data_IF_679205628184
#
_entry.id   IF_679205628184
#
_cell.length_a   1.000
_cell.length_b   1.000
_cell.length_c   1.000
_cell.angle_alpha   90.00
_cell.angle_beta   90.00
_cell.angle_gamma   90.00
#
_symmetry.space_group_name_H-M   'P 1'
#
loop_
_entity.id
_entity.type
_entity.pdbx_description
1 polymer ?
#
# COMPACT_ATOMS: atom_id res chain seq x y z
N UNK A 1 27.95 -6.23 10.58
CA UNK A 1 27.95 -5.63 9.04
C UNK A 1 26.47 -4.89 9.05
N UNK A 2 25.76 -3.84 9.74
CA UNK A 2 24.48 -3.38 9.53
C UNK A 2 23.38 -3.43 9.00
N UNK A 3 22.04 -4.16 9.51
CA UNK A 3 20.89 -3.94 8.59
C UNK A 3 21.35 -3.03 7.65
N UNK A 4 21.54 -1.89 7.60
CA UNK A 4 21.49 -0.89 6.59
C UNK A 4 22.77 -1.07 5.44
N UNK A 5 23.48 -1.72 5.68
CA UNK A 5 24.46 -2.31 4.76
C UNK A 5 23.86 -3.03 3.80
N UNK A 6 23.39 -4.03 4.02
CA UNK A 6 22.68 -4.96 3.09
C UNK A 6 21.60 -4.02 2.15
N UNK A 7 21.08 -2.93 2.13
CA UNK A 7 20.25 -1.87 1.38
C UNK A 7 21.04 -1.03 0.72
N UNK A 8 22.46 -1.09 0.74
CA UNK A 8 23.29 -0.25 0.18
C UNK A 8 23.07 -0.73 -1.81
N UNK A 9 22.78 -1.91 -1.92
CA UNK A 9 23.25 -2.46 -2.69
C UNK A 9 21.44 -2.44 -3.70
N UNK A 10 21.31 -1.85 -4.51
CA UNK A 10 19.87 -1.24 -5.16
C UNK A 10 19.22 -2.42 -5.70
N UNK A 11 20.48 -3.42 -6.45
CA UNK A 11 20.02 -4.33 -7.28
C UNK A 11 19.21 -4.78 -6.53
N UNK A 12 19.23 -5.89 -5.11
CA UNK A 12 18.92 -6.27 -4.04
C UNK A 12 17.16 -6.14 -3.73
N UNK A 13 17.08 -4.76 -4.14
CA UNK A 13 15.40 -4.18 -4.34
C UNK A 13 14.88 -4.60 -5.12
N UNK A 14 14.98 -4.36 -6.37
CA UNK A 14 14.59 -4.93 -7.38
C UNK A 14 14.89 -6.38 -7.77
N UNK A 15 15.67 -7.13 -6.97
CA UNK A 15 15.43 -8.64 -6.82
C UNK A 15 14.10 -9.20 -6.08
N UNK A 16 14.21 -8.57 -4.52
CA UNK A 16 13.18 -8.80 -3.83
C UNK A 16 12.21 -8.42 -4.35
N UNK A 17 11.60 -6.85 -4.76
CA UNK A 17 10.38 -6.95 -5.23
C UNK A 17 9.91 -7.72 -6.69
N UNK A 18 11.10 -8.20 -7.60
CA UNK A 18 10.69 -9.18 -8.87
C UNK A 18 10.09 -10.49 -8.33
N UNK A 19 10.66 -11.11 -6.68
CA UNK A 19 10.15 -11.97 -6.03
C UNK A 19 8.92 -11.99 -5.42
N UNK A 20 8.23 -10.85 -5.18
CA UNK A 20 7.13 -10.41 -4.41
C UNK A 20 5.88 -9.98 -5.17
N UNK A 21 4.79 -10.37 -5.40
CA UNK A 21 3.74 -10.08 -6.40
C UNK A 21 2.86 -9.00 -5.90
N UNK A 22 2.70 -7.82 -6.53
CA UNK A 22 2.48 -6.63 -6.68
C UNK A 22 0.69 -6.30 -7.05
N UNK A 23 0.17 -5.92 -5.38
CA UNK A 23 -1.18 -5.04 -5.71
C UNK A 23 -1.01 -3.68 -6.81
N UNK A 24 -1.45 -3.60 -7.51
CA UNK A 24 -1.59 -2.13 -7.97
C UNK A 24 -2.53 -1.34 -7.63
N UNK A 25 -2.31 0.13 -7.26
CA UNK A 25 -3.76 0.36 -6.87
C UNK A 25 -4.08 1.36 -8.14
N UNK A 26 -5.53 0.52 -8.61
CA UNK A 26 -5.93 1.32 -9.97
C UNK A 26 -6.81 2.74 -9.61
N UNK A 27 -6.59 3.68 -10.56
CA UNK A 27 -6.89 4.82 -10.31
C UNK A 27 -7.78 5.63 -11.43
N UNK A 28 -8.48 6.38 -10.81
CA UNK A 28 -9.79 6.94 -12.03
C UNK A 28 -9.60 7.69 -13.33
N UNK A 29 -7.89 8.16 -13.44
CA UNK A 29 -7.46 9.03 -14.33
C UNK A 29 -7.44 7.85 -15.48
N UNK A 30 -7.18 6.98 -15.47
CA UNK A 30 -7.37 6.10 -16.32
C UNK A 30 -8.87 4.87 -16.59
N UNK A 31 -9.87 5.64 -16.32
CA UNK A 31 -11.53 5.21 -16.22
C UNK A 31 -11.66 4.15 -15.79
N UNK A 32 -10.44 3.31 -14.57
CA UNK A 32 -10.53 2.77 -14.01
C UNK A 32 -11.62 2.80 -12.56
N UNK A 33 -11.94 1.65 -11.85
CA UNK A 33 -12.92 1.74 -10.65
C UNK A 33 -11.78 1.73 -9.96
N UNK A 34 -11.63 2.35 -8.67
CA UNK A 34 -11.19 3.02 -7.47
C UNK A 34 -10.50 1.25 -6.96
N UNK A 35 -9.45 0.78 -6.46
CA UNK A 35 -9.39 -0.62 -6.08
C UNK A 35 -8.08 -0.89 -5.95
N UNK A 36 -7.83 -2.49 -5.65
CA UNK A 36 -6.66 -2.63 -5.55
C UNK A 36 -6.48 -3.70 -6.90
N UNK A 37 -5.66 -4.01 -7.70
CA UNK A 37 -5.62 -5.56 -8.77
C UNK A 37 -4.44 -6.31 -8.75
N UNK A 38 -4.36 -7.43 -8.22
CA UNK A 38 -3.84 -8.36 -8.96
C UNK A 38 -3.23 -8.78 -10.08
N UNK A 39 -2.74 -8.50 -10.42
CA UNK A 39 -2.45 -9.76 -11.85
C UNK A 39 -1.68 -10.74 -11.58
N UNK A 40 -2.17 -12.00 -13.02
CA UNK A 40 -2.32 -13.14 -12.63
C UNK A 40 -0.65 -13.25 -12.44
N UNK A 41 0.17 -12.66 -13.09
CA UNK A 41 1.34 -13.15 -12.83
C UNK A 41 1.68 -13.03 -11.66
N UNK A 42 1.68 -11.72 -11.43
CA UNK A 42 1.33 -11.64 -9.66
C UNK A 42 1.48 -12.63 -8.48
N UNK A 43 0.11 -13.14 -9.10
CA UNK A 43 -0.77 -14.43 -8.27
C UNK A 43 0.39 -15.33 -8.03
N UNK A 44 0.34 -15.90 -9.40
CA UNK A 44 1.07 -17.06 -9.85
C UNK A 44 2.31 -17.25 -8.25
N UNK A 45 3.28 -16.16 -8.58
CA UNK A 45 4.67 -15.26 -8.36
C UNK A 45 4.27 -15.19 -6.35
N UNK A 46 3.07 -15.22 -6.40
CA UNK A 46 2.79 -15.18 -4.64
C UNK A 46 2.03 -16.19 -4.03
N UNK A 47 1.83 -17.73 -5.10
CA UNK A 47 1.21 -18.94 -4.51
C UNK A 47 0.05 -18.09 -4.37
N UNK A 48 -0.61 -17.22 -4.98
CA UNK A 48 -2.39 -17.10 -4.66
C UNK A 48 -3.32 -18.66 -4.42
N UNK A 49 -3.82 -18.88 -3.57
CA UNK A 49 -4.50 -20.36 -3.43
C UNK A 49 -6.18 -19.78 -2.79
N UNK A 50 -6.28 -18.45 -2.81
CA UNK A 50 -7.67 -17.96 -2.65
C UNK A 50 -8.85 -18.36 -3.90
N UNK A 51 -10.08 -17.77 -3.24
CA UNK A 51 -11.02 -17.78 -4.15
C UNK A 51 -11.54 -16.33 -4.36
N UNK A 52 -11.88 -15.05 -5.40
CA UNK A 52 -11.95 -14.13 -5.48
C UNK A 52 -13.28 -13.51 -4.72
N UNK A 53 -14.38 -14.74 -4.63
CA UNK A 53 -15.78 -14.53 -4.13
C UNK A 53 -15.79 -14.41 -2.97
N UNK A 54 -14.74 -14.71 -1.89
CA UNK A 54 -14.34 -14.65 -0.67
C UNK A 54 -14.15 -12.90 -0.12
N UNK A 55 -13.91 -12.32 -0.80
CA UNK A 55 -13.83 -11.20 -0.83
C UNK A 55 -15.03 -10.37 -1.24
N UNK A 56 -15.25 -9.49 -0.15
CA UNK A 56 -16.92 -8.23 -0.99
C UNK A 56 -16.02 -7.76 -2.06
N UNK A 57 -17.10 -7.23 -3.18
CA UNK A 57 -16.53 -6.82 -4.25
C UNK A 57 -15.34 -6.69 -5.44
N UNK A 58 -15.11 -8.50 -4.93
CA UNK A 58 -14.00 -8.45 -5.70
C UNK A 58 -14.25 -9.39 -7.14
N UNK A 59 -13.16 -9.60 -8.60
CA UNK A 59 -13.82 -10.04 -9.37
C UNK A 59 -12.59 -10.19 -10.25
N UNK A 60 -12.82 -11.68 -11.09
CA UNK A 60 -11.83 -11.52 -12.01
C UNK A 60 -12.09 -10.73 -13.29
N UNK A 61 -11.15 -9.75 -13.44
CA UNK A 61 -11.27 -9.08 -14.74
C UNK A 61 -9.77 -8.73 -15.64
N UNK A 62 -9.78 -8.41 -16.56
CA UNK A 62 -8.58 -7.69 -17.80
C UNK A 62 -8.88 -6.43 -17.63
N UNK A 63 -7.51 -5.55 -16.84
CA UNK A 63 -7.64 -4.36 -17.28
C UNK A 63 -6.58 -3.52 -17.74
N UNK A 64 -6.66 -2.31 -18.49
CA UNK A 64 -5.78 -1.89 -19.48
C UNK A 64 -4.43 -1.10 -18.68
N UNK A 65 -3.65 -0.98 -18.26
CA UNK A 65 -2.31 -0.58 -18.06
C UNK A 65 -1.44 0.23 -19.35
N UNK A 66 -0.68 1.49 -18.76
CA UNK A 66 0.52 2.34 -19.41
C UNK A 66 -0.70 2.68 -20.78
N UNK A 67 0.16 3.94 -21.04
CA UNK A 67 -0.13 4.54 -22.65
C UNK A 67 0.16 3.31 -23.77
N UNK A 68 0.68 2.37 -23.86
CA UNK A 68 0.22 1.30 -24.99
C UNK A 68 -1.32 0.73 -24.69
N UNK A 69 -2.37 0.74 -23.92
CA UNK A 69 -3.02 0.09 -23.76
C UNK A 69 -2.82 -1.34 -23.35
N UNK A 70 -1.64 -1.72 -22.63
CA UNK A 70 -1.42 -3.16 -22.18
C UNK A 70 -2.28 -3.76 -21.21
N UNK A 71 -3.50 -4.50 -22.02
CA UNK A 71 -4.08 -5.87 -21.05
C UNK A 71 -3.94 -6.61 -20.27
N UNK A 72 -4.09 -6.67 -19.06
CA UNK A 72 -3.64 -7.94 -18.29
C UNK A 72 -4.71 -8.65 -17.61
N UNK A 73 -4.57 -9.38 -17.18
CA UNK A 73 -5.49 -10.44 -16.81
C UNK A 73 -5.52 -10.23 -14.55
N UNK A 74 -6.50 -10.55 -14.25
CA UNK A 74 -6.11 -10.33 -12.74
C UNK A 74 -7.51 -10.59 -11.82
N UNK A 75 -7.00 -10.38 -10.50
CA UNK A 75 -8.36 -9.87 -9.16
C UNK A 75 -7.99 -8.96 -9.20
N UNK A 76 -9.63 -7.76 -9.45
CA UNK A 76 -9.48 -6.74 -8.48
C UNK A 76 -10.22 -6.78 -7.34
N UNK A 77 -9.82 -6.02 -6.56
CA UNK A 77 -10.55 -6.14 -5.13
C UNK A 77 -10.97 -4.15 -4.76
N UNK A 78 -12.57 -4.47 -4.40
CA UNK A 78 -12.98 -3.16 -4.08
C UNK A 78 -13.27 -2.88 -2.63
N UNK A 79 -13.05 -3.87 -2.29
CA UNK A 79 -12.80 -4.14 -0.55
C UNK A 79 -12.11 -5.29 0.32
N UNK A 80 -10.60 -4.98 -0.57
CA UNK A 80 -9.75 -6.68 0.03
C UNK A 80 -9.78 -6.02 1.79
N UNK A 81 -9.67 -7.42 1.97
CA UNK A 81 -9.55 -7.73 3.48
C UNK A 81 -7.16 -7.71 3.42
N UNK A 82 -6.95 -6.68 4.17
CA UNK A 82 -5.52 -6.52 4.62
C UNK A 82 -5.30 -6.50 5.45
N UNK A 83 -3.58 -7.59 6.21
CA UNK A 83 -3.45 -7.26 6.85
C UNK A 83 -1.73 -6.53 6.42
N UNK A 84 -1.49 -5.65 7.25
CA UNK A 84 -0.37 -4.33 6.84
C UNK A 84 0.83 -4.79 7.85
N UNK A 85 1.29 -5.59 6.67
CA UNK A 85 3.21 -6.13 7.88
C UNK A 85 3.84 -4.84 8.03
N UNK A 86 4.16 -3.85 6.96
CA UNK A 86 5.11 -3.08 7.21
C UNK A 86 4.77 -1.99 5.76
N UNK A 87 5.45 -0.66 6.68
CA UNK A 87 5.34 0.53 5.85
C UNK A 87 4.54 1.87 5.26
N UNK A 88 3.19 1.36 6.20
CA UNK A 88 2.00 2.38 6.14
C UNK A 88 2.14 2.88 7.18
N UNK A 89 2.49 2.45 8.71
CA UNK A 89 2.56 3.20 9.82
C UNK A 89 3.78 2.85 10.49
N UNK A 90 3.94 4.30 11.46
CA UNK A 90 5.40 4.47 11.88
C UNK A 90 6.99 4.03 11.45
N UNK A 91 6.93 3.00 10.39
CA UNK A 91 8.07 2.53 9.71
C UNK A 91 7.77 2.68 8.30
N UNK A 92 8.90 3.59 7.60
CA UNK A 92 8.79 4.43 6.63
C UNK A 92 9.26 3.58 5.43
N UNK A 93 8.80 2.66 4.36
CA UNK A 93 9.58 2.22 3.30
C UNK A 93 9.71 3.24 1.96
N UNK A 94 10.13 4.26 2.08
CA UNK A 94 10.05 5.14 0.75
C UNK A 94 11.28 4.94 -0.11
N UNK A 95 11.23 5.17 -1.49
CA UNK A 95 12.16 4.72 -2.09
C UNK A 95 12.34 5.98 -2.63
N UNK A 96 13.10 6.68 -3.60
CA UNK A 96 13.38 8.04 -4.48
C UNK A 96 13.86 7.06 -5.95
N UNK A 97 13.02 7.35 -7.00
CA UNK A 97 13.24 6.98 -7.84
C UNK A 97 13.17 7.91 -8.76
N UNK A 98 14.48 8.08 -10.06
CA UNK A 98 14.78 8.58 -11.07
C UNK A 98 14.04 8.65 -12.11
N UNK A 99 12.68 9.46 -12.70
CA UNK A 99 11.94 9.32 -13.80
C UNK A 99 12.27 9.09 -15.43
N UNK A 100 13.19 9.75 -15.20
CA UNK A 100 14.61 9.57 -16.74
C UNK A 100 15.12 8.64 -16.70
N UNK A 101 15.61 8.22 -15.61
CA UNK A 101 16.09 6.88 -15.47
C UNK A 101 15.07 5.25 -15.63
N UNK A 102 14.26 5.69 -16.09
CA UNK A 102 13.54 4.09 -16.23
C UNK A 102 12.56 3.91 -14.76
N UNK A 103 12.62 4.91 -14.32
CA UNK A 103 12.29 4.75 -12.99
C UNK A 103 13.38 3.97 -11.96
N UNK A 104 14.60 3.73 -12.21
CA UNK A 104 15.27 3.60 -11.44
C UNK A 104 15.45 4.02 -10.20
N UNK A 105 15.58 2.79 -9.02
CA UNK A 105 15.91 3.32 -7.77
C UNK A 105 17.21 3.98 -7.36
N UNK A 106 17.14 5.42 -6.80
CA UNK A 106 18.25 5.69 -6.31
C UNK A 106 18.41 5.15 -4.67
N UNK A 107 17.78 5.26 -3.88
CA UNK A 107 18.02 4.64 -2.49
C UNK A 107 16.60 4.68 -1.51
N UNK A 108 16.51 4.82 -0.64
CA UNK A 108 15.68 5.24 1.06
C UNK A 108 15.55 6.60 1.10
N UNK A 109 14.68 7.23 0.77
CA UNK A 109 14.50 8.34 0.73
C UNK A 109 15.26 8.92 1.76
N UNK A 110 15.31 8.41 2.92
CA UNK A 110 16.19 9.11 4.51
C UNK A 110 17.79 9.34 3.90
N UNK A 111 17.63 8.47 2.98
CA UNK A 111 19.31 8.41 2.61
C UNK A 111 19.84 9.60 1.43
N UNK A 112 18.82 9.36 0.50
CA UNK A 112 19.15 10.17 -0.79
C UNK A 112 18.37 11.23 -1.08
N UNK A 113 17.10 11.99 -0.06
CA UNK A 113 16.65 12.71 0.08
C UNK A 113 17.12 14.12 -0.60
N UNK A 114 18.26 14.20 -0.12
CA UNK A 114 18.97 15.42 -0.88
C UNK A 114 19.21 15.76 -2.64
N UNK A 115 18.83 14.62 -2.75
CA UNK A 115 18.72 14.52 -4.65
C UNK A 115 17.67 15.64 -5.08
N UNK A 116 16.89 15.33 -4.58
CA UNK A 116 15.30 16.09 -4.77
C UNK A 116 15.95 17.68 -4.63
N UNK A 117 16.15 17.96 -3.07
CA UNK A 117 16.56 19.57 -3.04
C UNK A 117 17.18 20.04 -3.85
N UNK A 118 18.35 19.04 -4.23
CA UNK A 118 19.70 19.81 -4.90
C UNK A 118 19.16 19.97 -6.27
N UNK A 119 18.23 19.17 -6.69
CA UNK A 119 17.61 19.28 -7.59
C UNK A 119 16.60 20.84 -8.25
N UNK A 120 16.03 21.32 -7.04
CA UNK A 120 14.96 22.17 -6.92
C UNK A 120 15.85 23.22 -6.61
N UNK A 121 16.85 23.05 -6.21
CA UNK A 121 17.93 24.24 -6.01
C UNK A 121 18.32 24.87 -7.53
N UNK A 122 19.21 23.83 -8.54
CA UNK A 122 19.80 24.16 -9.76
C UNK A 122 18.51 24.70 -10.82
N UNK A 123 17.12 23.78 -10.53
CA UNK A 123 16.66 23.84 -11.53
C UNK A 123 14.71 24.69 -10.86
N UNK A 124 14.78 26.11 -10.67
CA UNK A 124 13.95 26.85 -10.00
C UNK A 124 12.69 26.44 -11.23
N UNK A 125 11.95 25.74 -10.80
CA UNK A 125 10.39 26.02 -11.30
C UNK A 125 10.40 24.59 -12.73
N UNK A 126 11.70 24.15 -12.65
CA UNK A 126 10.93 22.75 -13.17
C UNK A 126 10.78 21.60 -12.02
N UNK A 127 10.10 20.55 -12.95
CA UNK A 127 9.63 19.35 -12.19
C UNK A 127 10.67 18.56 -12.46
N UNK A 128 11.00 17.61 -10.62
CA UNK A 128 11.38 17.05 -10.30
C UNK A 128 11.81 15.89 -11.07
N UNK A 129 12.81 15.23 -11.38
CA UNK A 129 12.77 13.70 -11.96
C UNK A 129 12.83 13.33 -10.87
N UNK A 130 13.20 13.09 -9.80
CA UNK A 130 13.24 12.27 -8.63
C UNK A 130 11.66 12.39 -8.17
N UNK A 131 11.27 10.85 -8.02
CA UNK A 131 9.84 10.75 -7.42
C UNK A 131 9.88 9.71 -6.04
N UNK A 132 8.81 10.28 -5.65
CA UNK A 132 9.15 9.18 -3.99
C UNK A 132 7.95 7.82 -4.06
N UNK A 133 8.70 7.10 -4.15
CA UNK A 133 7.62 5.63 -4.07
C UNK A 133 7.65 4.61 -2.53
N UNK A 134 6.61 5.03 -1.94
CA UNK A 134 6.30 3.80 -1.14
C UNK A 134 5.89 2.70 -1.38
N UNK A 135 6.52 1.74 -0.38
CA UNK A 135 6.32 0.45 -0.51
C UNK A 135 5.26 -0.15 1.05
N UNK A 136 4.61 -0.68 0.72
CA UNK A 136 3.34 -1.19 2.06
C UNK A 136 3.40 -2.71 1.48
N UNK A 137 4.00 -3.66 2.56
CA UNK A 137 3.79 -5.21 3.03
C UNK A 137 3.01 -5.43 3.19
N UNK A 138 1.81 -6.72 2.80
CA UNK A 138 0.80 -6.94 3.08
C UNK A 138 0.42 -8.37 3.00
N UNK A 139 -0.53 -8.94 3.47
CA UNK A 139 -1.12 -10.31 3.02
C UNK A 139 -2.79 -9.91 2.95
N UNK A 140 -2.92 -10.41 1.79
CA UNK A 140 -4.71 -10.51 1.85
C UNK A 140 -5.15 -11.20 2.45
N UNK A 141 -6.04 -11.79 3.28
CA UNK A 141 -6.61 -12.56 4.33
C UNK A 141 -8.25 -13.16 3.77
N UNK A 142 -8.40 -14.11 4.05
CA UNK A 142 -9.90 -14.57 3.61
C UNK A 142 -10.78 -13.99 4.69
N UNK A 143 -12.30 -14.75 4.89
CA UNK A 143 -13.09 -14.12 5.82
C UNK A 143 -12.75 -14.43 7.17
N UNK A 144 -11.74 -15.80 7.52
CA UNK A 144 -11.03 -16.43 8.80
C UNK A 144 -10.09 -15.62 9.35
N UNK A 145 -9.56 -14.69 8.35
CA UNK A 145 -8.15 -14.07 8.53
C UNK A 145 -6.64 -15.22 8.02
N UNK A 146 -7.71 -15.92 7.21
CA UNK A 146 -6.17 -16.82 6.74
C UNK A 146 -5.66 -16.32 5.64
N UNK A 147 -4.29 -16.27 5.37
CA UNK A 147 -3.59 -15.52 3.94
C UNK A 147 -3.86 -16.19 2.99
N UNK A 148 -4.32 -15.93 2.09
CA UNK A 148 -4.63 -16.30 0.70
C UNK A 148 -3.28 -17.06 -0.49
N UNK A 149 -2.09 -16.24 0.47
CA UNK A 149 -1.27 -16.80 -0.88
C UNK A 149 0.07 -16.85 0.35
N UNK A 150 0.89 -17.61 -0.75
CA UNK A 150 2.16 -17.78 0.83
C UNK A 150 3.23 -16.76 0.90
N UNK A 151 3.04 -15.69 0.07
CA UNK A 151 4.29 -15.07 -0.01
C UNK A 151 4.03 -13.45 -0.11
N UNK A 152 4.23 -12.71 1.05
CA UNK A 152 3.66 -11.53 0.95
C UNK A 152 3.33 -10.88 -0.46
N UNK A 153 2.82 -9.64 -0.54
CA UNK A 153 2.77 -9.19 -1.65
C UNK A 153 2.94 -7.41 -1.44
N UNK A 154 3.04 -6.78 -2.26
CA UNK A 154 3.82 -5.23 -1.66
C UNK A 154 2.81 -4.22 -2.46
N UNK A 155 2.38 -3.05 -1.91
CA UNK A 155 1.53 -2.06 -2.78
C UNK A 155 2.57 -0.90 -2.50
N UNK A 156 2.48 -0.54 -4.10
CA UNK A 156 3.28 0.62 -4.64
C UNK A 156 2.58 1.80 -4.80
N UNK A 157 2.94 2.63 -4.15
CA UNK A 157 2.18 4.36 -3.89
C UNK A 157 3.25 5.23 -4.23
N UNK A 158 2.16 6.27 -4.87
CA UNK A 158 3.33 7.56 -5.24
C UNK A 158 2.62 8.59 -4.49
N UNK A 159 3.44 9.89 -4.13
CA UNK A 159 2.87 11.28 -3.94
C UNK A 159 1.65 11.03 -3.15
N UNK A 160 0.23 11.59 -3.11
CA UNK A 160 -0.87 11.93 -2.53
C UNK A 160 -1.42 10.74 -2.06
N UNK A 161 -1.47 9.79 -3.14
CA UNK A 161 -2.39 8.50 -2.59
C UNK A 161 -1.20 8.22 -1.48
N UNK A 162 -0.44 7.75 -1.19
CA UNK A 162 0.60 7.24 -0.36
C UNK A 162 0.15 7.93 0.64
N UNK A 163 -0.05 8.97 0.74
CA UNK A 163 -0.15 10.11 1.93
C UNK A 163 -1.70 9.81 2.48
N UNK A 164 -2.52 9.88 1.49
CA UNK A 164 -4.19 9.47 2.39
C UNK A 164 -4.21 8.00 2.29
N UNK A 165 -3.06 7.21 2.05
CA UNK A 165 -3.54 5.88 2.41
C UNK A 165 -2.98 5.73 3.91
N UNK A 166 -1.50 6.14 3.74
CA UNK A 166 -1.05 6.04 5.38
C UNK A 166 -2.05 7.00 6.08
N UNK A 167 -2.52 7.72 5.77
CA UNK A 167 -3.56 8.27 7.00
C UNK A 167 -4.54 7.68 7.23
N UNK A 168 -5.05 7.19 6.28
CA UNK A 168 -6.52 5.94 6.76
C UNK A 168 -5.85 5.30 7.29
N UNK A 169 -4.83 4.61 7.07
CA UNK A 169 -4.63 3.25 7.90
C UNK A 169 -4.30 3.65 9.69
N UNK A 170 -3.65 4.77 9.49
CA UNK A 170 -3.56 5.81 10.93
C UNK A 170 -4.75 5.72 11.72
N UNK A 171 -5.80 6.10 11.00
CA UNK A 171 -7.22 6.77 11.00
C UNK A 171 -7.86 5.34 11.95
N UNK A 172 -7.48 4.43 11.23
CA UNK A 172 -8.14 2.85 11.57
C UNK A 172 -7.58 2.47 12.88
N UNK A 173 -6.32 2.28 13.11
CA UNK A 173 -5.55 2.06 14.26
C UNK A 173 -6.05 3.18 15.56
N UNK A 174 -6.04 4.07 15.11
CA UNK A 174 -6.68 4.64 16.33
C UNK A 174 -8.05 4.49 16.85
N UNK A 175 -9.07 4.25 15.92
CA UNK A 175 -10.65 4.26 16.19
C UNK A 175 -10.10 2.47 16.62
N UNK A 176 -9.48 1.63 16.20
CA UNK A 176 -9.49 0.33 16.45
C UNK A 176 -9.04 -0.34 18.29
N UNK A 177 -7.50 0.80 18.39
CA UNK A 177 -7.08 1.31 19.71
C UNK A 177 -8.20 1.59 20.80
N UNK A 178 -9.00 2.28 20.48
CA UNK A 178 -10.24 3.43 20.89
C UNK A 178 -11.20 2.44 21.38
N UNK A 179 -11.53 1.52 20.58
CA UNK A 179 -12.28 0.02 21.20
C UNK A 179 -12.15 -0.25 21.76
N UNK A 180 -10.87 -1.15 21.33
CA UNK A 180 -10.28 -1.97 22.87
C UNK A 180 -9.70 -1.94 23.76
N UNK A 181 -9.19 -0.28 24.23
CA UNK A 181 -9.51 0.23 25.41
C UNK A 181 -10.25 0.44 26.01
N UNK A 182 -11.82 0.48 25.13
CA UNK A 182 -12.90 0.63 25.77
C UNK A 182 -13.71 -0.62 26.18
N UNK A 183 -13.19 -1.85 25.54
CA UNK A 183 -13.95 -3.39 25.75
C UNK A 183 -12.95 -4.08 26.65
N UNK A 184 -11.40 -3.78 26.90
CA UNK A 184 -11.05 -4.02 28.04
C UNK A 184 -10.99 -3.12 29.45
N UNK A 185 -11.71 -2.12 29.07
CA UNK A 185 -11.39 -1.34 30.11
C UNK A 185 -9.58 -0.88 30.32
N UNK A 186 -9.16 -0.99 29.84
CA UNK A 186 -7.27 -1.13 30.03
C UNK A 186 -7.02 0.65 29.62
N UNK A 187 -7.03 1.77 30.84
CA UNK A 187 -6.94 2.57 29.87
C UNK A 187 -5.14 2.78 29.70
N UNK A 188 -4.16 1.94 30.44
CA UNK A 188 -3.07 1.86 29.71
C UNK A 188 -2.76 1.66 28.63
N UNK A 189 -3.20 0.94 27.36
CA UNK A 189 -3.43 0.38 26.26
C UNK A 189 -3.22 1.90 25.66
N UNK A 190 -1.75 2.41 25.51
CA UNK A 190 -1.25 3.43 24.80
C UNK A 190 -0.34 3.11 23.87
N UNK A 191 -1.14 2.97 22.52
CA UNK A 191 -0.51 2.72 21.21
C UNK A 191 -0.20 1.24 20.80
N UNK A 192 -0.72 0.85 20.05
CA UNK A 192 -0.70 -0.24 19.10
C UNK A 192 0.97 -0.51 18.97
N UNK A 193 1.79 -1.60 19.19
CA UNK A 193 2.63 -1.68 19.24
C UNK A 193 3.08 -2.64 17.58
N UNK A 194 4.04 -2.77 16.93
CA UNK A 194 4.14 -2.91 15.21
C UNK A 194 3.49 -4.50 15.36
N UNK A 195 4.15 -5.06 16.58
CA UNK A 195 3.56 -6.36 16.31
C UNK A 195 2.32 -6.65 16.13
N UNK A 196 1.39 -5.93 16.50
CA UNK A 196 -0.38 -5.70 17.15
C UNK A 196 -1.03 -4.96 15.91
N UNK A 197 -0.28 -4.43 15.03
CA UNK A 197 -0.50 -3.62 13.94
C UNK A 197 -0.34 -4.56 12.48
N UNK A 198 0.73 -5.38 12.66
CA UNK A 198 0.62 -6.43 11.61
C UNK A 198 -0.57 -7.88 12.24
N UNK A 199 -0.98 -7.80 13.08
CA UNK A 199 -1.83 -9.03 13.43
C UNK A 199 -3.27 -8.47 12.70
N UNK A 200 -3.64 -7.29 12.55
CA UNK A 200 -4.97 -6.35 12.76
C UNK A 200 -5.69 -6.31 10.64
N UNK A 201 -6.52 -6.78 10.74
CA UNK A 201 -7.41 -7.06 9.84
C UNK A 201 -8.22 -5.77 9.29
N UNK A 202 -7.70 -5.06 8.30
CA UNK A 202 -8.27 -3.96 7.75
C UNK A 202 -9.26 -4.43 6.69
N UNK A 203 -10.13 -3.79 6.71
CA UNK A 203 -11.09 -3.92 5.36
C UNK A 203 -11.61 -2.81 4.26
N UNK A 204 -10.65 -2.11 4.03
CA UNK A 204 -11.30 -0.58 3.52
C UNK A 204 -11.86 -1.06 1.88
N UNK A 205 -13.30 0.17 1.89
CA UNK A 205 -13.49 0.51 0.91
C UNK A 205 -13.14 1.05 0.04
N UNK A 206 -12.01 1.15 -1.22
CA UNK A 206 -11.64 2.20 -2.35
C UNK A 206 -12.72 2.64 -2.87
N UNK A 207 -12.31 4.75 -2.82
CA UNK A 207 -12.67 5.41 -3.43
C UNK A 207 -12.01 6.17 -4.49
N UNK A 208 -12.42 7.16 -5.38
CA UNK A 208 -11.60 8.44 -5.91
C UNK A 208 -11.99 9.65 -5.25
N UNK A 209 -10.43 10.00 -4.53
CA UNK A 209 -10.59 11.66 -4.58
C UNK A 209 -9.85 12.39 -5.16
N UNK A 210 -10.00 13.49 -5.01
CA UNK A 210 -9.27 14.80 -5.92
C UNK A 210 -8.69 14.96 -4.51
N UNK A 211 -7.00 15.07 -5.15
CA UNK A 211 -5.39 15.34 -4.68
C UNK A 211 -4.57 16.53 -5.12
N UNK A 212 -4.01 16.93 -4.61
CA UNK A 212 -3.25 18.57 -5.19
C UNK A 212 -3.75 19.52 -5.06
N UNK A 213 -3.06 20.96 -4.12
CA UNK A 213 -3.50 22.43 -4.48
C UNK A 213 -3.95 22.80 -6.00
N UNK A 214 -2.82 23.02 -6.52
CA UNK A 214 -2.56 23.74 -8.00
C UNK A 214 -3.13 22.94 -9.13
N UNK A 215 -2.81 21.69 -9.21
CA UNK A 215 -3.52 20.64 -9.46
C UNK A 215 -4.25 19.57 -9.14
N UNK A 216 -5.09 19.63 -9.19
CA UNK A 216 -5.97 18.70 -8.70
C UNK A 216 -5.92 17.14 -9.89
N UNK A 217 -5.62 16.36 -9.04
CA UNK A 217 -5.63 14.31 -9.79
C UNK A 217 -6.24 13.73 -9.24
N UNK A 218 -7.04 12.79 -9.69
CA UNK A 218 -8.42 11.85 -8.81
C UNK A 218 -6.88 10.63 -8.31
N UNK A 219 -7.15 10.27 -7.30
CA UNK A 219 -6.35 9.51 -6.53
C UNK A 219 -7.35 8.26 -5.97
N UNK A 220 -7.11 6.63 -6.27
CA UNK A 220 -7.64 5.67 -5.30
C UNK A 220 -7.06 5.95 -4.10
N UNK A 221 -8.08 6.21 -3.24
CA UNK A 221 -7.84 5.78 -1.84
C UNK A 221 -8.59 5.32 -1.02
N UNK A 222 -8.43 4.69 0.35
CA UNK A 222 -9.70 3.84 1.37
C UNK A 222 -10.11 4.87 1.57
N UNK A 223 -11.82 4.61 1.31
CA UNK A 223 -12.45 6.04 2.37
C UNK A 223 -13.64 5.32 2.96
N UNK A 224 -13.92 4.23 3.61
CA UNK A 224 -14.48 3.88 4.63
C UNK A 224 -13.71 2.19 4.92
N UNK A 225 -13.98 2.19 6.13
CA UNK A 225 -14.01 0.40 6.78
C UNK A 225 -14.62 0.28 7.77
N UNK A 226 -15.04 -0.79 8.43
CA UNK A 226 -15.89 -1.35 9.02
C UNK A 226 -14.84 -0.29 10.48
N UNK A 227 -15.86 0.00 11.67
CA UNK A 227 -15.14 0.59 12.80
C UNK A 227 -16.16 -0.57 14.37
N UNK A 228 -14.72 -1.50 14.73
CA UNK A 228 -14.69 -1.91 15.46
C UNK A 228 -15.52 -1.30 16.66
N UNK A 229 -16.73 -2.31 17.26
CA UNK A 229 -17.64 -2.32 18.26
C UNK A 229 -16.60 -2.88 19.76
N UNK A 230 -16.93 -2.50 20.71
CA UNK A 230 -16.94 -3.49 22.09
C UNK A 230 -17.05 -4.63 21.64
N UNK A 231 -18.24 -5.32 21.44
CA UNK A 231 -18.88 -6.70 20.78
C UNK A 231 -17.45 -7.24 19.80
N UNK A 232 -17.21 -6.30 19.03
CA UNK A 232 -16.59 -7.30 17.69
C UNK A 232 -15.25 -6.78 17.57
N UNK A 233 -14.40 -6.11 18.55
CA UNK A 233 -13.23 -5.98 18.46
C UNK A 233 -12.47 -6.96 18.78
N UNK A 234 -12.99 -8.40 18.53
CA UNK A 234 -12.02 -9.60 18.71
C UNK A 234 -11.83 -9.82 17.04
N UNK A 235 -13.07 -9.78 16.33
CA UNK A 235 -12.83 -9.84 15.12
C UNK A 235 -11.84 -9.66 13.86
N UNK A 236 -10.77 -8.62 14.72
CA UNK A 236 -10.23 -7.53 14.06
C UNK A 236 -8.77 -8.13 13.67
N UNK A 237 -8.82 -9.66 14.85
CA UNK A 237 -7.18 -10.19 14.53
C UNK A 237 -8.03 -11.76 14.66
#
# INVERSE_FOLDING_TARGET
MSVLDRFKDTSKYDRVMRELGMLIVLNRAQRQEPGLFLKKKDADRCGWDGDPSDFPEADERVETFGSDGAEEEGIFFKSPRLVILRGAYKDDITFVENSKERNMIEGLYHEVNHLYDRWKENHPGQPSPYRRRRLVLCYLVDKNGVPVHKKPLYISMHGGASKVFCQRYAQFLEQLEGAYAKATNDKSAQGFGERMCASVIWTPTFGAEQYGETQKSPIAVPQSWLIPTEKSIFSFW
#
